data_IF_300404405208
#
_entry.id   IF_300404405208
#
_cell.length_a   1.000
_cell.length_b   1.000
_cell.length_c   1.000
_cell.angle_alpha   90.00
_cell.angle_beta   90.00
_cell.angle_gamma   90.00
#
_symmetry.space_group_name_H-M   'P 1'
#
loop_
_entity.id
_entity.type
_entity.pdbx_description
1 polymer ?
#
# COMPACT_ATOMS: atom_id res chain seq x y z
N UNK A 1 17.58 -19.97 -18.51
CA UNK A 1 19.30 -19.86 -19.11
C UNK A 1 19.68 -18.68 -18.54
N UNK A 2 20.75 -18.50 -18.33
CA UNK A 2 21.73 -16.91 -18.06
C UNK A 2 21.79 -16.24 -19.44
N UNK A 3 21.03 -15.26 -19.42
CA UNK A 3 21.38 -13.69 -20.47
C UNK A 3 22.71 -13.05 -20.43
N UNK A 4 22.57 -13.03 -21.65
CA UNK A 4 24.01 -11.75 -21.99
C UNK A 4 24.32 -11.06 -20.69
N UNK A 5 23.32 -10.27 -20.43
CA UNK A 5 24.06 -9.15 -19.02
C UNK A 5 24.05 -9.86 -17.89
N UNK A 6 23.62 -11.39 -17.86
CA UNK A 6 24.27 -12.04 -16.88
C UNK A 6 22.95 -12.06 -15.64
N UNK A 7 21.91 -12.15 -15.82
CA UNK A 7 20.34 -12.58 -15.15
C UNK A 7 19.61 -13.26 -15.61
N UNK A 8 19.39 -13.73 -14.89
CA UNK A 8 18.34 -15.41 -15.23
C UNK A 8 17.28 -15.05 -15.98
N UNK A 9 16.86 -15.75 -17.09
CA UNK A 9 15.92 -15.78 -18.11
C UNK A 9 14.76 -17.00 -17.33
N UNK A 10 13.85 -16.49 -16.74
CA UNK A 10 13.17 -17.43 -16.04
C UNK A 10 11.24 -17.44 -17.08
N UNK A 11 10.89 -16.67 -18.78
CA UNK A 11 10.44 -16.92 -19.08
C UNK A 11 9.77 -18.09 -19.71
N UNK A 12 10.84 -19.45 -19.59
CA UNK A 12 10.47 -20.48 -20.08
C UNK A 12 10.26 -21.69 -18.79
N UNK A 13 10.24 -20.58 -17.42
CA UNK A 13 10.42 -21.85 -16.06
C UNK A 13 9.09 -22.26 -15.75
N UNK A 14 9.20 -23.64 -15.65
CA UNK A 14 7.85 -24.17 -15.01
C UNK A 14 7.73 -24.39 -13.51
N UNK A 15 6.42 -23.93 -13.31
CA UNK A 15 6.61 -24.30 -11.51
C UNK A 15 7.27 -25.50 -11.28
N UNK A 16 7.82 -25.28 -9.83
CA UNK A 16 8.37 -26.61 -9.30
C UNK A 16 7.25 -26.93 -7.99
N UNK A 17 7.36 -27.79 -8.05
CA UNK A 17 6.80 -28.92 -6.64
C UNK A 17 7.25 -28.49 -5.34
N UNK A 18 6.96 -27.88 -4.78
CA UNK A 18 7.07 -27.25 -3.36
C UNK A 18 6.91 -27.56 -1.75
N UNK A 19 5.65 -27.88 -2.43
CA UNK A 19 4.64 -28.73 -0.91
C UNK A 19 4.27 -30.20 -1.46
N UNK A 20 3.75 -30.23 -0.51
CA UNK A 20 3.29 -31.85 -0.35
C UNK A 20 1.51 -31.84 -1.32
N UNK A 21 1.74 -33.23 -1.80
CA UNK A 21 0.59 -33.43 -2.40
C UNK A 21 1.16 -33.28 -3.67
N UNK A 22 2.53 -32.82 -4.38
CA UNK A 22 2.32 -32.50 -5.63
C UNK A 22 2.23 -30.91 -6.07
N UNK A 23 1.88 -29.81 -4.26
CA UNK A 23 1.73 -28.27 -4.17
C UNK A 23 2.70 -27.93 -5.27
N UNK A 24 2.72 -26.88 -5.86
CA UNK A 24 3.64 -25.72 -6.68
C UNK A 24 3.79 -24.27 -5.53
N UNK A 25 2.56 -24.02 -4.86
CA UNK A 25 2.48 -22.94 -4.24
C UNK A 25 2.35 -23.43 -2.53
N UNK A 26 2.92 -22.79 -1.46
CA UNK A 26 2.69 -23.10 -0.16
C UNK A 26 2.60 -21.34 0.53
N UNK A 27 1.68 -21.59 1.38
CA UNK A 27 1.59 -20.53 2.25
C UNK A 27 2.06 -20.59 3.57
N UNK A 28 2.37 -19.12 3.82
CA UNK A 28 2.83 -18.74 4.97
C UNK A 28 1.60 -19.00 6.58
N UNK A 29 1.87 -19.49 7.35
CA UNK A 29 1.41 -19.83 8.42
C UNK A 29 1.40 -18.36 9.42
N UNK A 30 0.31 -18.13 10.94
CA UNK A 30 0.36 -17.28 11.43
C UNK A 30 1.27 -16.09 11.84
N UNK A 31 2.49 -17.44 11.85
CA UNK A 31 3.80 -16.83 12.61
C UNK A 31 4.37 -16.12 11.21
N UNK A 32 3.87 -15.94 9.63
CA UNK A 32 4.66 -15.74 8.64
C UNK A 32 5.73 -16.44 8.35
N UNK A 33 5.80 -17.54 8.46
CA UNK A 33 6.76 -18.90 8.02
C UNK A 33 5.93 -19.65 7.61
N UNK A 34 6.97 -20.02 6.00
CA UNK A 34 6.50 -21.24 5.26
C UNK A 34 7.94 -22.45 5.29
N UNK A 35 7.96 -23.44 4.59
CA UNK A 35 8.95 -24.08 4.44
C UNK A 35 8.21 -25.49 3.74
N UNK A 36 9.46 -25.27 2.50
CA UNK A 36 9.01 -26.06 1.55
C UNK A 36 9.75 -27.60 1.88
N UNK A 37 9.10 -28.68 0.93
CA UNK A 37 9.97 -29.85 0.67
C UNK A 37 11.27 -29.87 0.05
N UNK A 38 11.99 -30.64 -0.03
CA UNK A 38 13.29 -30.86 -0.05
C UNK A 38 12.94 -30.59 -1.75
N UNK A 39 14.02 -29.75 -2.64
CA UNK A 39 13.73 -29.19 -3.96
C UNK A 39 15.18 -29.48 -4.52
N UNK A 40 15.47 -30.11 -5.96
CA UNK A 40 16.86 -30.36 -6.22
C UNK A 40 17.93 -28.52 -6.04
N UNK A 41 19.09 -29.57 -6.93
CA UNK A 41 20.32 -28.52 -7.08
C UNK A 41 19.63 -27.45 -8.04
N UNK A 42 19.67 -26.28 -8.02
CA UNK A 42 19.14 -25.37 -9.04
C UNK A 42 19.06 -23.54 -8.50
N UNK A 43 18.66 -23.00 -9.74
CA UNK A 43 18.22 -21.68 -9.52
C UNK A 43 17.08 -21.37 -9.88
N UNK A 44 16.34 -21.21 -8.47
CA UNK A 44 14.79 -20.94 -8.72
C UNK A 44 14.27 -18.86 -8.50
N UNK A 45 13.12 -19.13 -9.34
CA UNK A 45 12.46 -17.70 -8.93
C UNK A 45 11.12 -17.92 -7.94
N UNK A 46 11.34 -17.27 -7.16
CA UNK A 46 10.63 -17.45 -6.01
C UNK A 46 9.20 -15.73 -5.57
N UNK A 47 8.26 -16.26 -6.16
CA UNK A 47 7.10 -15.29 -6.44
C UNK A 47 6.37 -15.29 -5.31
N UNK A 48 5.99 -13.72 -4.86
CA UNK A 48 4.50 -14.01 -4.33
C UNK A 48 3.37 -14.22 -4.65
N UNK A 49 2.43 -14.86 -4.79
CA UNK A 49 1.51 -15.46 -5.41
C UNK A 49 -0.14 -14.57 -5.63
N UNK A 50 0.22 -14.35 -3.99
CA UNK A 50 -1.15 -14.01 -2.81
C UNK A 50 -0.37 -12.89 -1.76
N UNK A 51 -0.93 -11.56 -2.15
CA UNK A 51 -0.19 -11.21 -1.03
C UNK A 51 -1.44 -10.71 0.11
N UNK A 52 -1.41 -10.41 1.08
CA UNK A 52 -2.02 -9.77 2.60
C UNK A 52 -2.73 -9.04 2.01
N UNK A 53 -4.01 -8.67 2.70
CA UNK A 53 -4.57 -7.36 2.35
C UNK A 53 -4.00 -6.20 2.85
N UNK A 54 -4.00 -5.51 2.18
CA UNK A 54 -3.26 -3.75 2.65
C UNK A 54 -1.89 -3.61 2.02
N UNK A 55 -1.23 -4.87 1.88
CA UNK A 55 0.39 -5.19 1.82
C UNK A 55 0.49 -5.05 0.03
N UNK A 56 1.63 -4.63 -0.27
CA UNK A 56 2.36 -4.38 -1.33
C UNK A 56 3.19 -6.00 -1.74
N UNK A 57 2.76 -6.58 -2.86
CA UNK A 57 3.97 -7.63 -3.26
C UNK A 57 4.98 -7.48 -3.11
N UNK A 58 5.85 -8.80 -2.79
CA UNK A 58 6.99 -8.43 -2.53
C UNK A 58 7.88 -8.74 -4.33
N UNK A 59 8.94 -8.03 -4.15
CA UNK A 59 9.34 -8.09 -5.98
C UNK A 59 10.12 -9.92 -6.14
N UNK A 60 10.05 -10.39 -7.01
CA UNK A 60 10.72 -11.54 -7.44
C UNK A 60 11.69 -11.56 -6.91
N UNK A 61 12.43 -12.82 -6.43
CA UNK A 61 13.69 -12.89 -6.14
C UNK A 61 14.04 -14.37 -6.30
N UNK A 62 15.25 -14.37 -6.02
CA UNK A 62 16.22 -15.56 -6.83
C UNK A 62 16.64 -16.58 -5.57
N UNK A 63 16.64 -17.73 -5.28
CA UNK A 63 16.99 -18.78 -4.71
C UNK A 63 18.19 -19.67 -5.01
N UNK A 64 19.29 -20.03 -4.45
CA UNK A 64 19.89 -20.68 -5.41
C UNK A 64 20.27 -22.39 -4.25
N UNK A 65 19.96 -23.22 -4.33
CA UNK A 65 20.01 -24.70 -3.44
C UNK A 65 21.19 -25.04 -4.09
N UNK A 66 22.39 -25.30 -3.52
CA UNK A 66 24.02 -25.34 -4.03
C UNK A 66 24.32 -26.82 -3.02
N UNK A 67 24.01 -26.98 -1.89
CA UNK A 67 23.97 -27.64 -1.09
C UNK A 67 22.89 -28.73 -0.51
N UNK A 68 23.71 -30.19 -0.15
CA UNK A 68 22.82 -31.48 0.51
C UNK A 68 22.30 -30.96 2.08
N UNK A 69 21.39 -30.32 2.23
CA UNK A 69 20.87 -30.26 3.72
C UNK A 69 19.77 -30.42 4.00
N UNK A 70 19.65 -31.51 4.12
CA UNK A 70 17.73 -31.90 3.92
C UNK A 70 17.39 -31.78 5.19
N UNK A 71 17.89 -31.77 6.67
CA UNK A 71 17.90 -31.66 7.98
C UNK A 71 17.75 -30.07 8.23
N UNK A 72 18.91 -29.57 7.36
CA UNK A 72 19.05 -28.22 7.93
C UNK A 72 18.43 -27.06 6.32
N UNK A 73 16.99 -26.40 6.59
CA UNK A 73 16.39 -25.70 5.66
C UNK A 73 17.24 -24.35 5.63
N UNK A 74 17.74 -23.87 4.36
CA UNK A 74 18.24 -23.02 3.76
C UNK A 74 16.99 -21.54 4.05
N UNK A 75 17.50 -20.87 4.82
CA UNK A 75 16.03 -19.87 5.43
C UNK A 75 16.19 -18.70 5.10
N UNK A 76 15.73 -18.07 4.01
CA UNK A 76 15.37 -16.99 3.82
C UNK A 76 14.71 -15.86 4.52
N UNK A 77 14.74 -14.94 4.36
CA UNK A 77 14.45 -13.27 5.07
C UNK A 77 13.82 -12.80 4.17
N UNK A 78 12.42 -12.72 3.69
CA UNK A 78 11.45 -11.75 2.92
C UNK A 78 10.87 -10.81 3.63
N UNK A 79 11.85 -9.47 3.93
CA UNK A 79 11.78 -8.64 4.67
C UNK A 79 10.48 -7.41 3.89
N UNK A 80 9.56 -7.24 4.23
CA UNK A 80 9.04 -6.00 3.54
C UNK A 80 7.86 -6.25 2.44
N UNK A 81 6.69 -6.91 2.79
CA UNK A 81 5.49 -6.35 2.46
C UNK A 81 5.05 -4.99 3.16
N UNK A 82 5.34 -4.02 2.33
CA UNK A 82 5.19 -2.68 2.76
C UNK A 82 3.58 -2.55 2.70
N UNK A 83 2.80 -2.00 4.07
CA UNK A 83 1.44 -1.00 3.68
C UNK A 83 1.11 -0.54 2.97
N UNK A 84 0.35 -0.58 1.89
CA UNK A 84 0.16 0.50 0.83
C UNK A 84 -0.54 1.98 1.95
N UNK A 85 0.07 2.97 1.50
CA UNK A 85 -0.15 4.24 1.84
C UNK A 85 0.14 5.19 1.05
N UNK A 86 -1.15 5.84 0.72
CA UNK A 86 -0.88 7.18 -0.28
C UNK A 86 -1.37 8.49 0.68
N UNK A 87 -0.54 9.88 -0.08
CA UNK A 87 -0.82 10.98 0.29
C UNK A 87 -1.94 11.41 -0.46
N UNK A 88 -2.94 12.14 0.09
CA UNK A 88 -4.55 12.56 -0.14
C UNK A 88 -4.24 14.06 -0.23
N UNK A 89 -4.27 14.73 -1.72
CA UNK A 89 -4.61 15.97 -2.17
C UNK A 89 -5.67 16.37 -2.29
N UNK A 90 -6.97 16.84 -1.96
CA UNK A 90 -7.95 17.76 -2.07
C UNK A 90 -7.81 19.03 -2.83
N UNK A 91 -8.45 19.34 -3.97
CA UNK A 91 -8.81 20.40 -4.82
C UNK A 91 -10.28 20.94 -4.30
N UNK A 92 -10.45 21.90 -3.94
CA UNK A 92 -11.87 22.64 -3.95
C UNK A 92 -12.09 23.60 -5.24
N UNK A 93 -12.86 23.20 -6.05
CA UNK A 93 -13.48 23.54 -7.35
C UNK A 93 -14.93 24.19 -7.20
N UNK A 94 -14.88 25.06 -7.78
CA UNK A 94 -16.22 25.94 -8.26
C UNK A 94 -17.13 25.19 -8.81
N UNK A 95 -18.39 24.67 -8.80
CA UNK A 95 -19.47 23.98 -9.70
C UNK A 95 -19.73 24.30 -10.81
N UNK A 96 -19.91 25.57 -11.15
CA UNK A 96 -20.00 26.34 -12.13
C UNK A 96 -18.78 26.26 -13.46
N UNK A 97 -17.43 27.08 -13.04
CA UNK A 97 -16.39 27.36 -13.93
C UNK A 97 -15.31 25.90 -13.81
N UNK A 98 -15.57 25.21 -12.89
CA UNK A 98 -14.86 24.07 -12.39
C UNK A 98 -13.02 24.24 -12.29
N UNK A 99 -13.17 25.63 -12.47
CA UNK A 99 -11.71 26.49 -12.04
C UNK A 99 -11.50 25.69 -10.18
N UNK A 100 -10.64 26.11 -9.62
CA UNK A 100 -9.86 26.01 -8.28
C UNK A 100 -10.43 27.29 -7.81
N UNK A 101 -10.90 26.87 -6.60
CA UNK A 101 -11.19 28.18 -5.23
C UNK A 101 -10.26 28.35 -4.68
N UNK A 102 -9.58 29.84 -4.94
CA UNK A 102 -8.57 30.23 -4.72
C UNK A 102 -8.92 30.56 -3.26
N UNK A 103 -9.63 30.68 -2.67
CA UNK A 103 -10.24 31.43 -1.56
C UNK A 103 -9.90 29.93 -0.11
N UNK A 104 -8.70 30.53 1.09
CA UNK A 104 -8.46 29.64 1.86
C UNK A 104 -9.06 29.69 3.17
N UNK A 105 -9.42 28.22 3.45
CA UNK A 105 -9.97 27.84 4.44
C UNK A 105 -11.41 27.27 4.49
N UNK A 106 -11.79 26.49 3.19
CA UNK A 106 -12.47 25.57 3.10
C UNK A 106 -12.12 24.32 4.03
N UNK A 107 -13.07 24.16 5.17
CA UNK A 107 -12.62 22.97 5.95
C UNK A 107 -13.39 21.63 5.84
N UNK A 108 -12.12 20.75 5.42
CA UNK A 108 -12.87 19.16 5.69
C UNK A 108 -12.56 18.11 6.46
N UNK A 109 -13.38 17.37 6.69
CA UNK A 109 -13.51 16.15 7.39
C UNK A 109 -13.24 14.92 6.42
N UNK A 110 -12.27 14.25 7.22
CA UNK A 110 -12.60 12.41 6.40
C UNK A 110 -12.56 11.65 7.33
N UNK A 111 -13.48 10.35 6.95
CA UNK A 111 -14.25 9.83 7.68
C UNK A 111 -13.74 8.25 7.15
N UNK A 112 -13.16 7.24 7.74
CA UNK A 112 -12.82 6.06 7.97
C UNK A 112 -14.07 5.63 7.36
N UNK A 113 -14.19 4.78 6.75
CA UNK A 113 -15.48 4.15 6.60
C UNK A 113 -15.72 2.66 7.44
N UNK A 114 -14.23 2.00 7.34
CA UNK A 114 -13.88 1.01 7.74
C UNK A 114 -13.73 0.94 8.84
N UNK A 115 -13.57 2.12 9.94
CA UNK A 115 -13.45 1.35 11.06
C UNK A 115 -14.46 2.71 12.01
N UNK A 116 -15.01 3.31 11.09
CA UNK A 116 -16.22 3.90 11.86
C UNK A 116 -16.26 5.26 12.50
N UNK A 117 -14.96 5.94 11.90
CA UNK A 117 -14.47 7.35 12.13
C UNK A 117 -13.62 8.48 12.16
N UNK A 118 -13.52 9.34 12.46
CA UNK A 118 -12.80 10.30 11.69
C UNK A 118 -11.56 10.40 11.63
N UNK A 119 -10.87 10.60 10.41
CA UNK A 119 -9.09 10.40 10.61
C UNK A 119 -8.54 11.57 11.37
N UNK A 120 -7.89 11.19 12.22
CA UNK A 120 -7.11 12.10 13.01
C UNK A 120 -5.89 11.88 12.68
N UNK A 121 -4.69 13.01 12.67
CA UNK A 121 -3.40 13.20 11.74
C UNK A 121 -3.01 13.96 13.08
N UNK A 122 -1.19 13.30 13.41
CA UNK A 122 -0.66 14.19 14.17
C UNK A 122 0.56 14.62 13.26
N UNK A 123 1.07 15.79 13.93
CA UNK A 123 2.30 16.52 13.34
C UNK A 123 3.23 16.65 15.12
N UNK A 124 4.71 16.39 14.55
CA UNK A 124 5.33 16.68 15.73
C UNK A 124 6.46 17.89 15.64
N UNK A 125 6.74 18.60 14.62
CA UNK A 125 7.16 19.35 14.32
C UNK A 125 6.48 20.84 14.16
N UNK A 126 6.46 21.92 13.89
CA UNK A 126 7.61 22.48 15.36
C UNK A 126 6.96 22.13 16.72
N UNK A 127 5.98 21.82 16.52
CA UNK A 127 5.09 21.78 17.79
C UNK A 127 4.17 19.98 17.65
N UNK A 128 3.93 19.55 18.59
CA UNK A 128 2.73 18.27 17.95
C UNK A 128 1.54 18.83 18.17
N UNK A 129 1.00 19.02 16.75
CA UNK A 129 -0.97 19.03 16.88
C UNK A 129 -1.45 17.93 16.60
N UNK A 130 -2.40 17.55 16.80
CA UNK A 130 -3.36 16.58 16.21
C UNK A 130 -4.34 17.47 15.15
N UNK A 131 -4.80 16.79 14.38
CA UNK A 131 -5.49 17.64 13.03
C UNK A 131 -6.62 16.97 13.21
N UNK A 132 -8.13 17.01 13.54
CA UNK A 132 -9.36 16.69 13.23
C UNK A 132 -9.75 17.21 12.13
N UNK A 133 -9.26 18.27 11.76
CA UNK A 133 -9.96 19.02 10.19
C UNK A 133 -9.07 19.39 9.38
N UNK A 134 -9.31 19.41 8.51
CA UNK A 134 -7.82 20.17 7.14
C UNK A 134 -8.19 21.07 6.77
N UNK A 135 -7.95 21.93 6.17
CA UNK A 135 -8.11 23.11 5.26
C UNK A 135 -7.61 23.33 4.01
N UNK A 136 -8.19 24.08 2.87
CA UNK A 136 -7.71 24.18 2.13
C UNK A 136 -6.48 25.68 1.88
N UNK A 137 -5.21 26.30 1.62
CA UNK A 137 -4.83 27.13 1.48
C UNK A 137 -4.97 28.10 0.39
N UNK A 138 -4.49 29.04 0.16
CA UNK A 138 -4.21 29.98 -0.89
C UNK A 138 -4.23 29.23 -2.37
N UNK A 139 -3.97 28.39 -2.71
CA UNK A 139 -3.73 27.73 -3.93
C UNK A 139 -5.39 26.91 -4.17
N UNK A 140 -5.61 26.73 -3.19
CA UNK A 140 -7.32 26.09 -3.39
C UNK A 140 -7.45 24.73 -3.23
N UNK A 141 -5.97 24.17 -2.64
CA UNK A 141 -5.99 22.96 -2.21
C UNK A 141 -5.77 22.92 -1.02
N UNK A 142 -5.61 21.24 0.01
CA UNK A 142 -4.99 20.93 1.19
C UNK A 142 -4.22 19.46 1.07
N UNK A 143 -3.37 19.21 1.26
CA UNK A 143 -2.35 17.84 1.42
C UNK A 143 -2.59 17.52 2.60
N UNK A 144 -2.99 15.99 2.95
CA UNK A 144 -3.03 15.87 4.30
C UNK A 144 -1.47 15.98 5.15
N UNK A 145 -1.13 16.28 6.23
CA UNK A 145 -0.55 15.91 6.99
C UNK A 145 0.41 14.44 7.01
N UNK A 146 -0.60 13.25 6.73
CA UNK A 146 0.32 12.48 6.80
C UNK A 146 -0.43 11.54 5.55
N UNK A 147 0.12 10.37 5.25
CA UNK A 147 -0.65 9.49 4.52
C UNK A 147 -1.55 8.79 4.97
N UNK A 148 -2.93 8.11 4.33
CA UNK A 148 -3.80 7.51 4.50
C UNK A 148 -3.49 5.85 4.20
N UNK A 149 -3.52 5.14 5.24
CA UNK A 149 -3.57 3.58 4.59
C UNK A 149 -4.81 3.46 3.65
N UNK A 150 -4.93 2.32 2.90
CA UNK A 150 -5.63 1.50 2.08
C UNK A 150 -6.80 1.31 2.89
N UNK A 151 -8.27 1.97 2.36
CA UNK A 151 -9.16 1.97 3.02
C UNK A 151 -10.68 2.61 2.14
N UNK A 152 -11.43 2.70 2.57
CA UNK A 152 -13.06 3.12 2.32
C UNK A 152 -13.11 4.53 2.98
N UNK A 153 -12.39 5.92 2.27
CA UNK A 153 -12.97 6.75 3.09
C UNK A 153 -13.90 7.82 2.32
N UNK A 154 -14.71 8.75 3.13
CA UNK A 154 -15.78 9.87 2.88
C UNK A 154 -14.89 11.22 2.91
N UNK A 155 -15.27 12.02 2.16
CA UNK A 155 -14.32 13.69 2.14
C UNK A 155 -16.17 14.11 2.40
N UNK A 156 -15.83 14.91 3.62
CA UNK A 156 -16.78 15.72 3.73
C UNK A 156 -16.53 17.53 4.09
N UNK A 157 -17.34 18.38 3.32
CA UNK A 157 -17.14 19.92 3.38
C UNK A 157 -18.09 20.06 4.79
N UNK A 158 -17.01 20.81 5.67
CA UNK A 158 -17.69 21.53 6.72
C UNK A 158 -17.75 22.60 7.07
N UNK A 159 -17.37 23.14 6.07
CA UNK A 159 -17.13 24.86 6.04
C UNK A 159 -16.92 25.41 4.63
N UNK A 160 -17.55 26.04 4.55
CA UNK A 160 -17.68 26.59 3.06
C UNK A 160 -16.78 27.75 2.80
N UNK A 161 -15.82 28.42 2.15
CA UNK A 161 -15.57 29.92 1.90
C UNK A 161 -15.92 30.87 1.79
N UNK A 162 -15.50 32.08 2.02
CA UNK A 162 -16.79 33.60 1.85
C UNK A 162 -17.16 33.48 0.33
N UNK A 163 -18.48 33.35 0.08
CA UNK A 163 -19.09 33.36 -1.33
C UNK A 163 -19.76 32.52 -1.81
N UNK A 164 -19.24 31.13 -0.80
CA UNK A 164 -19.66 29.99 -1.19
C UNK A 164 -20.37 29.40 -0.37
N UNK A 165 -21.29 28.08 -1.08
CA UNK A 165 -22.22 27.66 -0.10
C UNK A 165 -21.46 25.82 -0.22
N UNK A 166 -21.93 25.16 0.97
CA UNK A 166 -21.51 24.09 1.40
C UNK A 166 -21.95 22.86 0.86
N UNK A 167 -20.70 22.39 0.10
CA UNK A 167 -21.23 20.99 -0.79
C UNK A 167 -21.91 19.92 0.11
N UNK A 168 -23.58 19.55 0.50
CA UNK A 168 -23.87 18.03 1.54
C UNK A 168 -23.51 17.51 0.53
N UNK A 169 -23.23 16.89 -0.65
CA UNK A 169 -22.57 15.41 -1.17
C UNK A 169 -20.94 15.46 -1.01
N UNK A 170 -21.08 14.47 -0.22
CA UNK A 170 -19.66 14.22 0.58
C UNK A 170 -18.83 12.75 -1.02
N UNK A 171 -17.49 13.00 -0.77
CA UNK A 171 -16.62 12.37 -2.03
C UNK A 171 -16.35 10.54 -1.21
N UNK A 172 -16.66 10.04 -2.17
CA UNK A 172 -15.84 8.26 -1.57
C UNK A 172 -14.91 8.12 -2.17
N UNK A 173 -13.79 7.88 -1.73
CA UNK A 173 -12.45 7.52 -2.42
C UNK A 173 -11.91 6.11 -1.83
#
# INVERSE_FOLDING_TARGET
MVKEDGNYDFSSAEPVVIGENGATEIFTNEKGYVKSIAIPYGTYLVRETTTPHNYKPVDDFIVRITENKPTEPQTWRVLLDKEFSAKLKIIKQDDETKKSVLIPGTEFKIYDMDHEKYVEQVTTYPTTVTHTSYFTDTDGYLILPQNLKIGHYRIEEVTAPEGYTINKNYAEI
#
